data_IF_811802004666
#
_entry.id   IF_811802004666
#
_cell.length_a   1.000
_cell.length_b   1.000
_cell.length_c   1.000
_cell.angle_alpha   90.00
_cell.angle_beta   90.00
_cell.angle_gamma   90.00
#
_symmetry.space_group_name_H-M   'P 1'
#
loop_
_entity.id
_entity.type
_entity.pdbx_description
1 polymer ?
#
# COMPACT_ATOMS: atom_id res chain seq x y z
N UNK A 1 -19.80 -5.65 10.01
CA UNK A 1 -19.45 -5.38 8.80
C UNK A 1 -18.97 -6.03 7.91
N UNK A 2 -18.94 -6.12 6.71
CA UNK A 2 -18.02 -7.55 5.72
C UNK A 2 -16.88 -7.31 5.86
N UNK A 3 -15.92 -8.57 6.10
CA UNK A 3 -14.57 -8.25 6.11
C UNK A 3 -13.78 -8.14 5.36
N UNK A 4 -13.12 -6.92 4.99
CA UNK A 4 -12.30 -6.02 3.95
C UNK A 4 -11.04 -6.63 3.52
N UNK A 5 -11.11 -7.26 2.12
CA UNK A 5 -10.04 -7.66 1.51
C UNK A 5 -9.02 -6.61 1.04
N UNK A 6 -7.54 -6.43 1.65
CA UNK A 6 -6.50 -5.39 1.33
C UNK A 6 -5.57 -6.25 0.83
N UNK A 7 -5.00 -5.59 -0.03
CA UNK A 7 -3.53 -5.95 -0.86
C UNK A 7 -2.57 -4.88 -0.51
N UNK A 8 -1.55 -5.23 0.05
CA UNK A 8 -0.61 -4.51 0.63
C UNK A 8 0.78 -5.12 -0.34
N UNK A 9 0.99 -3.90 -1.10
CA UNK A 9 1.78 -3.97 -2.38
C UNK A 9 2.93 -3.12 -1.30
N UNK A 10 4.39 -3.57 -1.53
CA UNK A 10 5.89 -2.99 -0.96
C UNK A 10 6.91 -4.08 -2.13
N UNK A 11 7.81 -2.93 -1.79
CA UNK A 11 9.11 -3.38 -2.47
C UNK A 11 10.30 -3.76 -1.32
N UNK A 12 10.91 -4.87 -1.61
CA UNK A 12 12.33 -5.56 -0.62
C UNK A 12 12.67 -4.02 0.60
N UNK A 13 12.92 -2.82 0.02
CA UNK A 13 13.34 -2.27 1.58
C UNK A 13 12.09 -1.85 2.19
N UNK A 14 11.06 -2.26 1.82
CA UNK A 14 9.84 -1.60 3.06
C UNK A 14 9.53 -2.99 3.75
N UNK A 15 10.17 -4.23 3.44
CA UNK A 15 9.30 -5.72 3.64
C UNK A 15 8.78 -5.61 5.44
N UNK A 16 9.79 -4.88 6.01
CA UNK A 16 9.69 -5.27 7.61
C UNK A 16 8.66 -4.09 7.89
N UNK A 17 8.48 -3.13 7.07
CA UNK A 17 7.47 -1.95 7.33
C UNK A 17 5.74 -2.63 6.86
N UNK A 18 5.58 -3.35 5.70
CA UNK A 18 4.36 -4.46 5.11
C UNK A 18 4.35 -5.66 7.10
N UNK A 19 5.07 -6.22 7.15
CA UNK A 19 5.09 -7.28 7.83
C UNK A 19 4.40 -6.75 9.35
N UNK A 20 4.86 -5.71 9.78
CA UNK A 20 4.23 -5.08 11.11
C UNK A 20 3.05 -4.32 10.54
N UNK A 21 2.81 -3.42 9.55
CA UNK A 21 1.64 -3.01 8.89
C UNK A 21 0.12 -4.24 8.49
N UNK A 22 0.99 -5.14 8.18
CA UNK A 22 0.07 -6.35 8.50
C UNK A 22 -0.76 -7.17 9.57
N UNK A 23 0.41 -6.93 10.04
CA UNK A 23 0.24 -8.14 12.09
C UNK A 23 -1.06 -6.45 12.44
N UNK A 24 -0.60 -5.66 12.22
CA UNK A 24 -1.78 -4.61 12.91
C UNK A 24 -3.26 -4.48 11.95
N UNK A 25 -3.45 -4.51 10.76
CA UNK A 25 -4.36 -4.75 10.36
C UNK A 25 -4.88 -6.06 10.31
N UNK A 26 -4.42 -6.99 10.52
CA UNK A 26 -5.08 -8.07 10.87
C UNK A 26 -5.57 -8.41 12.23
N UNK A 27 -5.03 -7.55 13.19
CA UNK A 27 -5.57 -7.61 14.77
C UNK A 27 -6.49 -6.82 14.75
N UNK A 28 -7.00 -6.00 13.92
CA UNK A 28 -8.52 -5.72 13.99
C UNK A 28 -9.25 -6.55 14.14
N UNK A 29 -9.10 -8.14 13.07
CA UNK A 29 -10.24 -8.87 12.91
C UNK A 29 -11.16 -8.80 11.93
N UNK A 30 -11.44 -7.13 11.16
CA UNK A 30 -12.13 -7.03 9.90
C UNK A 30 -11.06 -6.39 8.89
N UNK A 31 -10.00 -6.96 8.65
CA UNK A 31 -9.18 -6.43 7.93
C UNK A 31 -8.44 -7.53 7.17
N UNK A 32 -8.63 -8.43 6.02
CA UNK A 32 -7.46 -9.69 5.93
C UNK A 32 -6.89 -9.26 4.43
N UNK A 33 -5.92 -9.47 5.09
CA UNK A 33 -4.20 -9.05 4.29
C UNK A 33 -3.97 -9.83 3.09
N UNK A 34 -3.76 -9.49 1.74
CA UNK A 34 -3.10 -10.35 1.07
C UNK A 34 -1.79 -9.44 0.81
N UNK A 35 -0.86 -10.26 0.11
CA UNK A 35 0.53 -9.48 -0.33
C UNK A 35 0.68 -10.14 -1.66
N UNK A 36 2.35 -9.54 -2.12
CA UNK A 36 2.22 -9.96 -3.02
C UNK A 36 3.31 -11.67 -3.21
N UNK A 37 3.53 -12.18 -2.00
CA UNK A 37 3.59 -13.73 -1.54
C UNK A 37 2.65 -14.68 -1.87
N UNK A 38 1.55 -13.95 -1.13
CA UNK A 38 0.07 -14.87 -1.29
C UNK A 38 -0.69 -14.66 -2.54
N UNK A 39 -0.22 -13.82 -3.61
CA UNK A 39 -0.77 -13.46 -4.29
C UNK A 39 0.10 -14.56 -5.75
N UNK A 40 1.57 -14.83 -5.66
CA UNK A 40 2.17 -15.58 -5.81
C UNK A 40 1.86 -17.24 -5.86
N UNK A 41 1.99 -17.60 -4.22
CA UNK A 41 1.14 -18.72 -3.64
C UNK A 41 0.25 -19.20 -4.55
N UNK A 42 -0.84 -18.25 -4.80
CA UNK A 42 -2.10 -18.75 -5.39
C UNK A 42 -2.72 -18.23 -6.17
N UNK A 43 -1.33 -18.10 -7.25
CA UNK A 43 -1.57 -18.24 -8.70
C UNK A 43 -2.06 -17.38 -9.43
N UNK A 44 -2.62 -15.55 -8.80
CA UNK A 44 -3.59 -14.85 -8.75
C UNK A 44 -2.79 -13.83 -9.63
N UNK A 45 -3.55 -13.25 -10.10
CA UNK A 45 -3.38 -11.87 -11.39
C UNK A 45 -3.16 -11.09 -10.36
N UNK A 46 -1.77 -10.10 -10.39
CA UNK A 46 -1.95 -8.83 -9.65
C UNK A 46 -2.88 -7.48 -9.99
N UNK A 47 -3.15 -8.21 -11.70
CA UNK A 47 -3.67 -6.99 -12.03
C UNK A 47 -5.19 -7.19 -11.40
N UNK A 48 -5.99 -8.05 -11.70
CA UNK A 48 -6.92 -8.65 -11.46
C UNK A 48 -7.22 -8.41 -9.65
N UNK A 49 -6.25 -9.21 -9.31
CA UNK A 49 -6.70 -8.28 -7.48
C UNK A 49 -7.01 -6.71 -7.19
N UNK A 50 -5.91 -5.75 -7.91
CA UNK A 50 -5.84 -4.77 -7.98
C UNK A 50 -6.96 -4.12 -8.34
N UNK A 51 -7.34 -4.28 -9.29
CA UNK A 51 -8.78 -3.79 -10.15
C UNK A 51 -10.02 -4.36 -9.18
N UNK A 52 -10.21 -5.81 -9.01
CA UNK A 52 -11.75 -6.33 -8.75
C UNK A 52 -11.32 -7.48 -7.77
N UNK A 53 -10.30 -8.19 -7.07
CA UNK A 53 -10.26 -9.11 -6.76
C UNK A 53 -10.32 -8.20 -4.81
N UNK A 54 -9.53 -7.61 -4.56
CA UNK A 54 -8.99 -6.75 -3.45
C UNK A 54 -10.46 -5.31 -3.47
N UNK A 55 -10.58 -5.06 -2.04
CA UNK A 55 -11.48 -3.93 -1.41
C UNK A 55 -10.80 -2.96 -1.67
N UNK A 56 -9.24 -2.99 -1.22
CA UNK A 56 -8.73 -1.86 -1.20
C UNK A 56 -7.20 -2.11 -1.57
N UNK A 57 -6.30 -1.38 -2.03
CA UNK A 57 -4.73 -1.46 -2.42
C UNK A 57 -3.97 0.00 -1.34
N UNK A 58 -3.28 -1.11 -0.09
CA UNK A 58 -1.82 0.14 0.82
C UNK A 58 -0.89 -0.32 -0.58
N UNK A 59 -0.25 0.89 -1.18
CA UNK A 59 0.83 1.08 -1.31
C UNK A 59 1.66 1.35 -0.81
N UNK A 60 2.61 1.18 -0.13
CA UNK A 60 3.94 1.58 0.62
C UNK A 60 4.54 2.40 -0.13
N UNK A 61 4.78 3.22 -0.21
CA UNK A 61 5.60 4.01 -1.08
C UNK A 61 6.95 4.35 -0.58
N UNK A 62 7.98 3.92 -1.37
CA UNK A 62 9.34 4.41 -1.17
C UNK A 62 10.49 4.95 -2.52
N UNK A 63 11.14 5.28 -2.94
CA UNK A 63 11.62 5.72 -4.14
C UNK A 63 11.67 4.88 -4.48
N UNK A 64 12.28 3.82 -4.32
CA UNK A 64 12.35 2.22 -5.33
C UNK A 64 10.65 2.01 -5.90
N UNK A 65 9.89 1.69 -5.30
CA UNK A 65 8.39 1.53 -5.18
C UNK A 65 8.05 2.66 -7.05
N UNK A 66 8.23 4.41 -6.23
CA UNK A 66 7.92 5.02 -7.07
C UNK A 66 8.97 4.86 -8.64
N UNK A 67 10.25 4.49 -8.18
CA UNK A 67 10.78 4.35 -9.65
C UNK A 67 10.33 3.70 -10.57
N UNK A 68 10.08 2.25 -10.05
CA UNK A 68 9.33 0.94 -10.65
C UNK A 68 8.02 1.20 -11.30
N UNK A 69 7.84 1.60 -10.75
CA UNK A 69 6.51 2.16 -11.25
C UNK A 69 6.26 3.39 -12.40
N UNK A 70 7.29 4.28 -11.99
CA UNK A 70 6.91 5.42 -13.02
C UNK A 70 7.77 4.93 -14.22
N UNK A 71 8.78 4.09 -14.11
CA UNK A 71 9.85 3.48 -15.53
C UNK A 71 9.39 2.45 -15.75
N UNK A 72 8.00 1.68 -15.21
CA UNK A 72 7.25 0.67 -16.00
C UNK A 72 8.14 -0.29 -15.66
N UNK A 73 9.04 -0.74 -14.61
CA UNK A 73 10.13 -1.96 -14.25
C UNK A 73 9.39 -2.70 -13.28
N UNK A 74 9.76 -3.85 -13.66
CA UNK A 74 9.48 -5.11 -12.40
C UNK A 74 10.88 -5.25 -11.27
N UNK A 75 10.73 -6.04 -10.51
CA UNK A 75 11.63 -6.26 -9.25
C UNK A 75 11.08 -7.56 -8.52
N UNK A 76 11.91 -8.36 -9.03
CA UNK A 76 12.05 -9.76 -8.34
C UNK A 76 12.41 -9.86 -7.15
N UNK A 77 12.15 -10.19 -6.09
CA UNK A 77 12.72 -10.64 -4.68
C UNK A 77 12.33 -11.57 -4.02
N UNK A 78 13.07 -12.06 -2.91
CA UNK A 78 12.83 -13.20 -1.94
C UNK A 78 12.40 -12.54 -0.74
N UNK A 79 11.49 -12.62 -0.50
CA UNK A 79 10.37 -12.30 1.37
C UNK A 79 11.54 -13.25 2.09
N UNK A 80 11.85 -12.62 3.75
CA UNK A 80 11.91 -13.25 4.61
C UNK A 80 11.40 -14.71 4.51
N UNK A 81 10.23 -14.62 4.43
CA UNK A 81 9.44 -15.89 4.35
C UNK A 81 10.50 -17.20 2.99
N UNK A 82 11.18 -16.23 2.71
CA UNK A 82 11.51 -17.52 1.63
C UNK A 82 11.13 -17.38 0.18
N UNK A 83 10.19 -16.54 -0.27
CA UNK A 83 9.07 -16.88 -1.12
C UNK A 83 9.46 -15.44 -2.67
N UNK A 84 9.72 -16.16 -3.34
CA UNK A 84 10.20 -14.93 -4.69
C UNK A 84 8.81 -14.79 -5.13
N UNK A 85 8.78 -13.09 -5.25
CA UNK A 85 7.88 -12.76 -5.12
C UNK A 85 8.60 -11.22 -6.41
N UNK A 86 7.26 -11.23 -7.29
CA UNK A 86 7.01 -10.02 -8.46
C UNK A 86 6.66 -8.90 -7.65
N UNK A 87 7.60 -7.46 -7.96
CA UNK A 87 6.99 -6.08 -7.84
C UNK A 87 6.68 -5.72 -9.09
N UNK A 88 5.65 -5.84 -10.27
CA UNK A 88 5.36 -5.60 -11.10
C UNK A 88 4.80 -4.54 -11.95
N UNK A 89 5.90 -3.09 -11.74
CA UNK A 89 5.64 -1.68 -11.88
C UNK A 89 4.67 -1.65 -13.04
N UNK A 90 5.12 -2.26 -13.90
CA UNK A 90 4.13 -2.15 -15.25
C UNK A 90 2.79 -2.22 -14.93
N UNK A 91 2.89 -3.38 -14.67
CA UNK A 91 0.87 -3.61 -14.26
C UNK A 91 0.60 -2.85 -13.82
N UNK A 92 1.55 -2.50 -11.76
CA UNK A 92 0.75 -1.37 -11.33
C UNK A 92 0.42 0.20 -12.42
N UNK A 93 1.34 0.36 -13.04
CA UNK A 93 1.38 1.44 -13.53
C UNK A 93 0.34 1.58 -14.66
N UNK A 94 -0.15 0.67 -15.85
CA UNK A 94 -0.82 0.62 -16.20
C UNK A 94 -2.43 0.85 -15.68
N UNK A 95 -2.84 -0.04 -14.26
CA UNK A 95 -3.48 -0.04 -13.86
C UNK A 95 -4.03 1.70 -12.98
N UNK A 96 -2.97 2.39 -12.83
CA UNK A 96 -3.18 3.72 -12.29
C UNK A 96 -3.23 4.29 -13.72
N UNK A 97 -2.98 4.18 -14.41
CA UNK A 97 -2.69 5.12 -15.63
C UNK A 97 -4.27 4.91 -16.32
N UNK A 98 -5.18 3.92 -16.09
CA UNK A 98 -6.69 3.58 -16.46
C UNK A 98 -7.67 4.47 -15.84
N UNK A 99 -7.92 5.41 -16.51
CA UNK A 99 -9.01 6.70 -16.03
C UNK A 99 -10.37 5.99 -15.33
N UNK A 100 -10.37 5.16 -14.58
CA UNK A 100 -11.65 4.50 -13.93
C UNK A 100 -11.39 5.31 -12.98
N UNK A 101 -11.73 6.60 -12.23
CA UNK A 101 -12.06 7.34 -10.81
C UNK A 101 -12.15 6.64 -9.68
N UNK A 102 -12.94 5.64 -10.10
CA UNK A 102 -13.39 4.22 -8.93
C UNK A 102 -12.01 3.60 -8.54
N UNK A 103 -10.91 3.53 -9.27
CA UNK A 103 -9.58 2.57 -9.02
C UNK A 103 -8.79 3.52 -8.11
N UNK A 104 -8.56 4.82 -8.75
CA UNK A 104 -7.64 5.71 -7.86
C UNK A 104 -8.64 5.70 -6.15
N UNK A 105 -9.54 5.77 -5.47
CA UNK A 105 -10.40 5.70 -4.26
C UNK A 105 -9.99 4.54 -3.79
N UNK A 106 -9.83 3.35 -4.41
CA UNK A 106 -9.37 1.93 -4.03
C UNK A 106 -7.93 2.08 -3.25
N UNK A 107 -6.82 2.96 -3.98
CA UNK A 107 -5.39 2.87 -3.68
C UNK A 107 -5.10 4.14 -2.47
N UNK A 108 -4.38 3.42 -0.97
CA UNK A 108 -4.31 4.19 -0.29
C UNK A 108 -3.05 4.27 0.00
N UNK A 109 -1.93 5.13 -0.50
CA UNK A 109 -0.68 5.12 -0.40
C UNK A 109 0.03 5.92 0.52
N UNK A 110 0.39 4.82 1.38
CA UNK A 110 1.16 5.16 2.93
C UNK A 110 2.80 5.46 2.72
N UNK A 111 3.18 6.00 3.42
CA UNK A 111 4.88 6.38 3.81
C UNK A 111 5.33 6.13 4.93
N UNK A 112 6.53 5.80 5.02
CA UNK A 112 7.28 5.37 6.22
C UNK A 112 8.36 6.72 6.47
N UNK A 113 8.09 7.14 5.69
CA UNK A 113 9.31 8.23 5.66
C UNK A 113 8.60 9.61 5.18
N UNK A 114 9.49 10.99 5.39
CA UNK A 114 8.49 12.26 5.24
C UNK A 114 8.87 12.01 3.29
N UNK A 115 7.88 12.09 2.98
CA UNK A 115 7.95 12.09 0.97
C UNK A 115 8.82 13.61 1.04
N UNK A 116 9.67 13.84 0.39
CA UNK A 116 9.91 15.09 -0.14
C UNK A 116 8.70 16.02 -0.71
N UNK A 117 8.55 17.55 -0.49
CA UNK A 117 7.30 17.69 -0.63
C UNK A 117 6.87 17.77 -2.20
N UNK A 118 7.69 17.38 -3.22
CA UNK A 118 6.96 17.25 -4.41
C UNK A 118 5.94 16.19 -5.13
N UNK A 119 5.25 15.89 -3.58
CA UNK A 119 4.03 15.32 -3.85
C UNK A 119 2.95 16.11 -3.62
N UNK A 120 3.31 16.93 -3.24
CA UNK A 120 2.51 18.21 -2.85
C UNK A 120 2.15 19.57 -4.12
N UNK A 121 2.78 18.77 -5.07
CA UNK A 121 3.18 19.59 -6.61
C UNK A 121 1.61 19.87 -6.86
N UNK A 122 1.00 21.21 -6.85
CA UNK A 122 0.22 22.02 -7.33
C UNK A 122 -1.08 21.56 -7.54
N UNK A 123 -1.81 22.53 -6.48
CA UNK A 123 -3.24 23.19 -7.10
C UNK A 123 -4.75 22.39 -6.44
N UNK A 124 -4.93 23.51 -5.20
CA UNK A 124 -5.88 23.97 -4.88
C UNK A 124 -6.29 22.24 -3.52
N UNK A 125 -6.54 22.81 -2.68
CA UNK A 125 -6.92 22.56 -1.43
C UNK A 125 -8.59 22.45 -1.55
N UNK A 126 -9.14 21.10 -2.14
CA UNK A 126 -10.43 20.98 -1.89
C UNK A 126 -10.68 20.22 -0.64
N UNK A 127 -11.76 20.39 0.21
CA UNK A 127 -11.65 20.24 1.60
C UNK A 127 -12.47 18.95 2.01
N UNK A 128 -12.46 17.72 0.88
CA UNK A 128 -13.03 16.64 0.73
C UNK A 128 -12.28 15.44 0.38
N UNK A 129 -10.73 15.52 0.34
CA UNK A 129 -10.12 14.33 -0.21
C UNK A 129 -9.65 14.00 1.00
N UNK A 130 -9.50 12.51 1.51
CA UNK A 130 -8.48 12.06 2.47
C UNK A 130 -7.02 11.70 1.40
N UNK A 131 -5.89 12.79 1.45
CA UNK A 131 -4.93 12.67 0.68
C UNK A 131 -3.77 11.98 1.04
N UNK A 132 -3.34 10.77 0.84
CA UNK A 132 -2.05 10.38 1.30
C UNK A 132 -1.94 10.42 2.52
N UNK A 133 -1.58 9.23 3.53
CA UNK A 133 -0.93 8.68 4.46
C UNK A 133 0.28 8.88 4.74
N UNK A 134 1.38 9.56 5.56
CA UNK A 134 2.64 10.05 5.70
C UNK A 134 2.50 9.26 7.52
N UNK A 135 3.41 8.79 7.46
CA UNK A 135 4.33 8.10 8.63
C UNK A 135 5.62 9.38 8.74
N UNK A 136 6.04 10.11 9.73
CA UNK A 136 7.35 10.20 10.45
C UNK A 136 7.73 9.01 11.15
N UNK A 137 8.57 8.03 10.56
CA UNK A 137 9.76 7.33 11.73
C UNK A 137 10.92 8.17 11.49
N UNK A 138 11.65 8.55 13.20
CA UNK A 138 12.75 8.61 12.96
C UNK A 138 13.45 7.79 13.03
N UNK A 139 14.90 8.16 12.35
CA UNK A 139 15.85 7.16 11.98
C UNK A 139 16.34 6.62 13.70
N UNK A 140 16.73 5.17 14.06
CA UNK A 140 16.67 5.02 15.54
C UNK A 140 16.03 5.05 16.49
N UNK A 141 14.83 5.01 15.90
CA UNK A 141 13.74 5.35 17.27
C UNK A 141 12.95 3.80 17.11
N UNK A 142 13.60 2.87 16.48
CA UNK A 142 12.25 1.43 16.17
C UNK A 142 12.45 0.52 17.49
N UNK A 143 12.45 1.13 18.27
CA UNK A 143 12.03 0.33 19.75
C UNK A 143 10.34 0.86 20.03
N UNK A 144 9.45 0.06 19.92
CA UNK A 144 8.19 -0.13 20.87
C UNK A 144 6.97 1.14 20.54
N UNK A 145 7.57 2.13 20.08
CA UNK A 145 6.33 3.60 19.73
C UNK A 145 5.44 3.07 18.49
N UNK A 146 4.69 2.52 18.53
CA UNK A 146 3.47 2.75 17.46
C UNK A 146 3.76 3.39 16.99
N UNK A 147 3.29 3.14 15.60
CA UNK A 147 2.27 3.94 14.60
C UNK A 147 1.54 5.02 15.31
N UNK A 148 1.61 6.15 15.50
CA UNK A 148 0.72 7.16 15.95
C UNK A 148 -0.56 6.98 16.31
N UNK A 149 -1.55 6.37 17.29
CA UNK A 149 -2.31 5.68 17.37
C UNK A 149 -3.72 6.06 16.23
N UNK A 150 -3.55 7.84 16.12
CA UNK A 150 -4.69 8.34 14.86
C UNK A 150 -4.22 7.92 13.48
N UNK A 151 -2.80 8.36 13.76
CA UNK A 151 -2.75 8.16 11.90
C UNK A 151 -2.66 6.81 11.37
N UNK A 152 -2.33 5.56 12.51
CA UNK A 152 -2.96 4.35 12.03
C UNK A 152 -4.32 3.83 12.33
N UNK A 153 -4.86 4.23 13.15
CA UNK A 153 -6.71 4.71 12.96
C UNK A 153 -7.31 5.24 11.62
N UNK A 154 -6.40 6.40 11.38
CA UNK A 154 -6.74 7.35 10.03
C UNK A 154 -6.87 6.10 8.60
N UNK A 155 -5.73 5.09 8.60
CA UNK A 155 -5.46 4.31 7.41
C UNK A 155 -6.50 3.15 7.68
N UNK A 156 -6.68 2.53 9.11
CA UNK A 156 -8.07 1.71 9.14
C UNK A 156 -9.34 2.33 8.88
N UNK A 157 -9.85 3.13 9.18
CA UNK A 157 -10.66 4.22 8.86
C UNK A 157 -10.99 4.37 7.56
N UNK A 158 -10.08 4.61 7.04
CA UNK A 158 -9.88 5.08 5.06
C UNK A 158 -10.04 3.81 4.24
N UNK A 159 -9.36 2.22 5.08
CA UNK A 159 -9.50 1.30 4.20
C UNK A 159 -11.33 0.72 4.65
N UNK A 160 -11.79 0.73 5.46
CA UNK A 160 -13.50 0.15 6.30
C UNK A 160 -14.13 1.48 5.17
N UNK A 161 -13.90 2.52 4.80
CA UNK A 161 -14.71 3.56 4.11
C UNK A 161 -14.88 3.18 2.21
N UNK A 162 -13.37 2.07 2.20
CA UNK A 162 -13.46 2.33 0.46
C UNK A 162 -14.50 1.27 -0.05
N UNK A 163 -15.60 1.75 -1.01
CA UNK A 163 -16.59 0.82 -1.38
C UNK A 163 -16.45 0.06 -2.60
N UNK A 164 -16.41 -1.41 -2.72
CA UNK A 164 -15.77 -1.58 -3.66
C UNK A 164 -16.61 -1.29 -5.02
#
# INVERSE_FOLDING_TARGET
MADKTTLLLFTKDQEENAEKLRTVLESEGEVFVLDLADIAIRGLSLKDEIRTGCDCTVLICSSEATRLINEEESYVFVTKGGQEVNFDGKVISNVLKEDDGKLRRKIIPVSFVELPSVLHGAGTRRKDRQSAISFEINQGEVTEVMLEGDILQSLIDAIKTVYK
#
